data_IF_936140037809
#
_entry.id   IF_936140037809
#
_cell.length_a   1.000
_cell.length_b   1.000
_cell.length_c   1.000
_cell.angle_alpha   90.00
_cell.angle_beta   90.00
_cell.angle_gamma   90.00
#
_symmetry.space_group_name_H-M   'P 1'
#
loop_
_entity.id
_entity.type
_entity.pdbx_description
1 polymer ?
#
# COMPACT_ATOMS: atom_id res chain seq x y z
N UNK A 1 -3.05 -9.52 8.95
CA UNK A 1 -4.44 -9.80 8.36
C UNK A 1 -5.94 -9.92 9.39
N UNK A 2 -5.46 -10.03 10.35
CA UNK A 2 -6.97 -9.52 11.42
C UNK A 2 -7.17 -7.64 10.80
N UNK A 3 -5.93 -7.13 11.57
CA UNK A 3 -6.38 -5.20 11.03
C UNK A 3 -6.82 -5.38 9.75
N UNK A 4 -6.12 -6.15 8.57
CA UNK A 4 -6.63 -5.51 7.26
C UNK A 4 -8.34 -6.22 7.20
N UNK A 5 -8.70 -7.34 7.67
CA UNK A 5 -10.32 -7.65 7.57
C UNK A 5 -10.85 -6.66 8.52
N UNK A 6 -10.47 -5.97 10.01
CA UNK A 6 -11.03 -4.70 10.61
C UNK A 6 -11.65 -4.01 9.72
N UNK A 7 -10.54 -3.04 9.29
CA UNK A 7 -10.23 -2.04 8.33
C UNK A 7 -11.24 -2.03 6.54
N UNK A 8 -11.21 -3.39 6.27
CA UNK A 8 -12.12 -3.61 5.59
C UNK A 8 -13.25 -3.72 5.73
N UNK A 9 -13.69 -4.55 6.67
CA UNK A 9 -15.55 -4.54 7.23
C UNK A 9 -15.59 -3.07 7.23
N UNK A 10 -14.86 -2.13 8.33
CA UNK A 10 -15.21 -0.55 8.41
C UNK A 10 -15.28 0.12 7.48
N UNK A 11 -14.46 -0.46 6.21
CA UNK A 11 -14.59 0.73 4.92
C UNK A 11 -15.71 0.42 4.22
N UNK A 12 -16.74 -0.54 4.37
CA UNK A 12 -17.63 -1.26 3.71
C UNK A 12 -19.16 -0.88 4.30
N UNK A 13 -18.64 -0.63 6.00
CA UNK A 13 -19.23 -0.03 6.67
C UNK A 13 -19.92 1.45 6.73
N UNK A 14 -18.74 1.97 6.55
CA UNK A 14 -18.74 3.80 6.20
C UNK A 14 -19.17 3.78 4.63
N UNK A 15 -18.53 3.08 3.76
CA UNK A 15 -19.31 3.78 2.32
C UNK A 15 -20.52 3.36 2.29
N UNK A 16 -21.37 2.43 2.58
CA UNK A 16 -22.93 2.00 2.52
C UNK A 16 -23.23 2.68 3.84
N UNK A 17 -23.37 3.42 4.77
CA UNK A 17 -23.58 4.60 5.77
C UNK A 17 -23.92 5.61 5.05
N UNK A 18 -22.87 6.26 4.60
CA UNK A 18 -22.78 7.32 3.15
C UNK A 18 -23.75 7.48 2.20
N UNK A 19 -24.00 5.94 1.95
CA UNK A 19 -24.82 5.73 0.48
C UNK A 19 -26.00 5.72 1.09
N UNK A 20 -26.18 5.21 1.96
CA UNK A 20 -27.96 4.70 2.81
C UNK A 20 -28.30 6.21 3.23
N UNK A 21 -27.11 7.33 3.94
CA UNK A 21 -27.51 8.46 4.51
C UNK A 21 -27.68 9.73 3.30
N UNK A 22 -27.50 9.23 1.55
CA UNK A 22 -28.01 9.92 0.40
C UNK A 22 -29.28 9.72 0.38
N UNK A 23 -29.73 8.62 0.36
CA UNK A 23 -31.20 8.18 0.13
C UNK A 23 -32.19 9.02 1.35
N UNK A 24 -31.52 8.82 2.43
CA UNK A 24 -32.24 9.18 3.49
C UNK A 24 -32.29 11.11 3.15
N UNK A 25 -31.37 11.88 3.62
CA UNK A 25 -31.18 12.92 3.16
C UNK A 25 -31.96 13.65 2.43
N UNK A 26 -31.95 12.86 0.98
CA UNK A 26 -32.83 13.85 -0.28
C UNK A 26 -34.70 13.41 0.17
N UNK A 27 -34.77 11.87 0.65
CA UNK A 27 -36.03 11.61 1.08
C UNK A 27 -36.97 12.80 1.66
N UNK A 28 -36.16 12.78 3.29
CA UNK A 28 -36.63 14.17 3.89
C UNK A 28 -36.70 15.12 3.63
N UNK A 29 -35.90 15.91 2.89
CA UNK A 29 -35.95 16.99 2.79
C UNK A 29 -36.82 17.08 0.92
N UNK A 30 -37.78 16.14 0.30
CA UNK A 30 -38.51 16.00 -0.71
C UNK A 30 -39.54 15.59 -0.01
N UNK A 31 -39.65 16.05 1.30
CA UNK A 31 -40.92 15.71 2.66
C UNK A 31 -41.96 14.09 2.17
N UNK A 32 -40.78 12.94 2.22
CA UNK A 32 -41.26 11.93 1.97
C UNK A 32 -40.49 11.08 3.36
N UNK A 33 -41.71 10.70 3.85
CA UNK A 33 -41.48 10.17 5.41
C UNK A 33 -40.73 8.87 5.44
N UNK A 34 -40.00 8.88 6.60
CA UNK A 34 -38.83 7.72 6.71
C UNK A 34 -39.02 6.76 7.70
N UNK A 35 -39.67 5.27 7.11
CA UNK A 35 -39.81 4.43 8.96
C UNK A 35 -38.37 4.32 9.35
N UNK A 36 -37.79 3.35 8.75
CA UNK A 36 -36.76 2.98 9.04
C UNK A 36 -35.16 3.29 8.20
N UNK A 37 -33.87 3.70 9.04
CA UNK A 37 -32.66 3.87 8.44
C UNK A 37 -31.91 2.62 9.15
N UNK A 38 -31.01 1.85 8.23
CA UNK A 38 -30.38 0.91 8.49
C UNK A 38 -28.98 0.65 8.12
N UNK A 39 -27.97 0.80 8.76
CA UNK A 39 -26.88 0.75 8.37
C UNK A 39 -26.78 -1.03 9.10
N UNK A 40 -26.23 -1.73 8.19
CA UNK A 40 -26.13 -3.52 7.74
C UNK A 40 -27.33 -4.31 7.62
N UNK A 41 -27.50 -4.92 7.59
CA UNK A 41 -28.72 -6.31 7.50
C UNK A 41 -28.42 -7.66 8.77
N UNK A 42 -29.52 -7.75 9.43
CA UNK A 42 -30.50 -8.96 10.10
C UNK A 42 -29.99 -8.18 11.55
N UNK A 43 -29.90 -8.79 12.63
CA UNK A 43 -30.29 -8.41 14.24
C UNK A 43 -30.08 -7.18 14.32
N UNK A 44 -30.76 -6.12 14.57
CA UNK A 44 -30.28 -5.18 15.60
C UNK A 44 -29.52 -5.22 16.47
N UNK A 45 -28.16 -4.67 16.22
CA UNK A 45 -27.21 -4.69 17.55
C UNK A 45 -27.83 -3.62 18.22
N UNK A 46 -28.04 -2.50 17.87
CA UNK A 46 -28.79 -0.93 18.38
C UNK A 46 -29.89 -0.85 17.54
N UNK A 47 -30.87 0.04 18.41
CA UNK A 47 -32.02 0.82 17.64
C UNK A 47 -32.14 1.84 18.37
N UNK A 48 -32.51 3.13 18.18
CA UNK A 48 -33.21 4.12 18.68
C UNK A 48 -33.96 4.61 17.77
N UNK A 49 -35.04 5.63 18.23
CA UNK A 49 -36.30 6.40 17.49
C UNK A 49 -36.06 7.41 17.63
N UNK A 50 -35.87 8.43 16.60
CA UNK A 50 -35.38 9.63 16.27
C UNK A 50 -36.76 10.51 16.28
N UNK A 51 -36.84 12.14 16.67
CA UNK A 51 -37.65 12.77 17.50
C UNK A 51 -38.61 13.38 15.83
N UNK A 52 -38.39 13.16 15.24
CA UNK A 52 -39.28 13.70 13.41
C UNK A 52 -39.33 12.33 12.91
N UNK A 53 -40.78 11.90 12.34
CA UNK A 53 -41.13 11.13 11.96
C UNK A 53 -40.98 9.61 12.68
N UNK A 54 -40.77 9.89 14.22
CA UNK A 54 -40.07 8.79 14.66
C UNK A 54 -39.25 7.41 14.38
N UNK A 55 -38.62 7.80 13.40
CA UNK A 55 -37.70 6.91 12.32
C UNK A 55 -36.83 6.07 13.24
N UNK A 56 -36.99 4.52 12.71
CA UNK A 56 -36.23 3.69 13.85
C UNK A 56 -34.60 3.82 13.09
N UNK A 57 -33.69 4.28 13.68
CA UNK A 57 -32.52 4.06 13.80
C UNK A 57 -31.49 2.61 13.95
N UNK A 58 -31.11 1.89 13.21
CA UNK A 58 -30.56 0.66 13.23
C UNK A 58 -29.15 0.46 12.58
N UNK A 59 -28.15 -0.01 13.89
CA UNK A 59 -27.46 -1.00 13.49
C UNK A 59 -26.88 -2.07 13.86
N UNK A 60 -27.38 -2.95 12.49
CA UNK A 60 -27.25 -4.78 12.65
C UNK A 60 -25.89 -4.76 12.55
N UNK A 61 -25.94 -6.52 12.82
CA UNK A 61 -25.03 -7.21 12.68
C UNK A 61 -24.29 -7.51 11.54
N UNK A 62 -24.65 -7.84 10.51
CA UNK A 62 -23.80 -7.67 9.08
C UNK A 62 -23.82 -6.38 8.55
N UNK A 63 -22.74 -5.71 8.40
CA UNK A 63 -21.87 -4.62 7.73
C UNK A 63 -22.25 -4.52 6.13
N UNK A 64 -22.58 -5.77 5.66
CA UNK A 64 -22.14 -5.66 3.41
C UNK A 64 -23.71 -5.15 3.52
N UNK A 65 -23.87 -3.54 3.89
CA UNK A 65 -25.27 -3.44 3.10
C UNK A 65 -25.82 -2.49 4.04
N UNK A 66 -27.21 -1.91 4.06
CA UNK A 66 -28.20 -1.19 4.36
C UNK A 66 -29.45 -0.88 3.48
N UNK A 67 -30.45 0.01 4.21
CA UNK A 67 -31.43 0.46 3.61
C UNK A 67 -32.00 1.30 4.43
N UNK A 68 -33.02 2.26 3.71
CA UNK A 68 -33.73 3.54 4.08
C UNK A 68 -35.03 2.82 3.28
N UNK A 69 -35.87 2.75 4.71
CA UNK A 69 -37.54 2.16 4.61
C UNK A 69 -38.09 3.27 4.10
N UNK A 70 -38.88 3.78 3.03
CA UNK A 70 -39.41 4.08 3.00
C UNK A 70 -40.99 4.36 3.29
N UNK A 71 -41.85 5.34 3.59
CA UNK A 71 -43.47 5.00 3.62
C UNK A 71 -44.14 4.87 2.33
N UNK A 72 -44.70 4.01 1.91
CA UNK A 72 -44.85 2.97 0.83
C UNK A 72 -46.36 2.64 1.18
N UNK A 73 -47.66 2.75 0.94
CA UNK A 73 -48.96 1.70 0.74
C UNK A 73 -48.51 0.71 0.35
N UNK A 74 -47.63 -0.06 -0.31
CA UNK A 74 -47.09 -1.01 -1.42
C UNK A 74 -46.64 -2.17 -0.20
N UNK A 75 -46.03 -1.52 1.19
CA UNK A 75 -45.28 -2.55 2.07
C UNK A 75 -46.31 -2.58 3.24
N UNK A 76 -47.55 -1.63 3.98
CA UNK A 76 -48.01 -1.62 4.75
C UNK A 76 -49.39 -0.37 4.76
N UNK A 77 -50.13 -0.50 5.92
CA UNK A 77 -50.88 0.47 6.05
C UNK A 77 -50.42 1.87 6.12
N UNK A 78 -51.25 3.17 5.43
CA UNK A 78 -50.83 4.38 5.35
C UNK A 78 -51.83 5.22 6.19
N UNK A 79 -51.37 5.85 7.25
CA UNK A 79 -52.07 6.42 7.80
C UNK A 79 -52.99 8.18 7.06
N UNK A 80 -54.25 8.56 6.66
CA UNK A 80 -54.88 9.29 5.65
C UNK A 80 -53.95 10.84 5.66
N UNK A 81 -53.45 10.95 6.81
CA UNK A 81 -52.45 12.21 7.06
C UNK A 81 -51.42 12.42 6.46
N UNK A 82 -51.09 11.20 5.98
CA UNK A 82 -49.49 10.82 5.74
C UNK A 82 -49.12 10.66 4.89
N UNK A 83 -50.25 10.22 3.59
CA UNK A 83 -50.19 9.67 2.04
C UNK A 83 -49.76 10.88 1.59
N UNK A 84 -49.73 12.34 1.62
CA UNK A 84 -48.82 12.93 0.71
C UNK A 84 -47.21 12.84 0.93
N UNK A 85 -47.04 11.99 2.14
CA UNK A 85 -45.80 12.21 2.47
C UNK A 85 -45.19 10.91 1.79
N UNK A 86 -45.83 9.87 1.22
CA UNK A 86 -45.65 8.43 0.62
C UNK A 86 -44.29 8.62 -0.65
N UNK A 87 -43.78 7.55 -1.02
CA UNK A 87 -42.65 7.98 -1.58
C UNK A 87 -43.54 7.87 -3.47
N UNK A 88 -44.43 6.86 -3.11
CA UNK A 88 -44.75 6.33 -4.61
C UNK A 88 -45.58 7.49 -4.90
N UNK A 89 -46.39 8.65 -4.14
CA UNK A 89 -47.13 9.85 -4.84
C UNK A 89 -45.95 10.96 -4.77
N UNK A 90 -44.84 10.84 -4.81
CA UNK A 90 -44.00 12.09 -5.01
C UNK A 90 -44.04 11.87 -7.14
N UNK A 91 -43.89 12.97 -7.77
CA UNK A 91 -43.05 13.15 -9.05
C UNK A 91 -41.98 12.10 -9.02
N UNK A 92 -41.85 11.44 -10.55
CA UNK A 92 -41.06 10.71 -11.09
C UNK A 92 -39.50 11.43 -10.90
N UNK A 93 -39.57 12.62 -10.89
CA UNK A 93 -38.66 13.18 -11.05
C UNK A 93 -37.86 13.27 -9.29
N UNK A 94 -38.68 13.74 -8.34
CA UNK A 94 -38.37 13.17 -6.76
C UNK A 94 -38.00 12.07 -6.09
N UNK A 95 -38.70 11.35 -6.93
CA UNK A 95 -38.21 9.84 -6.54
C UNK A 95 -37.42 9.20 -7.38
N UNK A 96 -36.95 9.62 -8.77
CA UNK A 96 -35.19 9.69 -9.31
C UNK A 96 -34.26 10.35 -8.10
N UNK A 97 -34.89 11.61 -7.90
CA UNK A 97 -33.87 12.32 -7.36
C UNK A 97 -33.13 11.59 -5.53
N UNK A 98 -34.90 10.73 -4.77
CA UNK A 98 -34.21 10.23 -4.11
C UNK A 98 -33.42 8.90 -4.08
N UNK A 99 -33.47 8.00 -4.89
CA UNK A 99 -32.71 6.81 -5.72
C UNK A 99 -31.25 7.30 -6.16
N UNK A 100 -31.46 8.44 -6.48
CA UNK A 100 -29.84 9.08 -7.56
C UNK A 100 -29.06 9.31 -6.37
N UNK A 101 -29.37 9.79 -5.18
CA UNK A 101 -28.73 10.25 -3.88
C UNK A 101 -27.66 9.68 -2.97
N UNK A 102 -27.98 8.32 -3.45
CA UNK A 102 -27.08 7.17 -2.81
C UNK A 102 -25.78 7.49 -3.32
N UNK A 103 -25.77 6.69 -4.81
CA UNK A 103 -24.44 6.65 -5.55
C UNK A 103 -24.09 7.94 -5.76
N UNK A 104 -24.91 9.51 -5.97
CA UNK A 104 -24.27 10.87 -5.85
C UNK A 104 -23.44 11.37 -4.82
N UNK A 105 -23.92 11.07 -3.26
CA UNK A 105 -23.55 11.23 -2.06
C UNK A 105 -21.92 10.21 -2.11
N UNK A 106 -22.01 8.95 -2.13
CA UNK A 106 -20.96 8.20 -2.23
C UNK A 106 -20.10 8.95 -3.99
N UNK A 107 -20.27 9.47 -4.70
CA UNK A 107 -19.70 10.27 -6.21
C UNK A 107 -18.64 11.24 -4.88
N UNK A 108 -18.99 12.17 -4.84
CA UNK A 108 -19.10 13.32 -3.56
C UNK A 108 -18.15 12.88 -3.09
N UNK A 109 -18.30 11.69 -2.22
CA UNK A 109 -17.60 11.57 -1.02
C UNK A 109 -15.67 10.91 -1.74
N UNK A 110 -16.43 10.04 -2.27
CA UNK A 110 -14.64 9.72 -3.29
C UNK A 110 -14.11 10.58 -3.63
N UNK A 111 -14.29 11.70 -4.30
CA UNK A 111 -13.62 12.91 -4.72
C UNK A 111 -12.76 13.83 -3.58
N UNK A 112 -13.77 13.96 -2.23
CA UNK A 112 -13.40 14.31 -1.15
C UNK A 112 -12.10 13.32 -0.55
N UNK A 113 -12.52 12.16 -0.40
CA UNK A 113 -11.05 11.16 0.28
C UNK A 113 -10.37 11.31 -0.35
N UNK A 114 -10.38 10.94 -2.08
CA UNK A 114 -9.05 11.32 -2.91
C UNK A 114 -8.12 12.76 -2.28
N UNK A 115 -9.12 13.93 -2.46
CA UNK A 115 -8.55 15.47 -1.97
C UNK A 115 -7.73 15.04 -0.77
N UNK A 116 -8.32 14.56 0.32
CA UNK A 116 -8.01 14.42 1.55
C UNK A 116 -6.61 13.59 1.61
N UNK A 117 -6.71 12.68 1.10
CA UNK A 117 -5.47 11.12 0.70
C UNK A 117 -4.30 12.13 -0.09
N UNK A 118 -4.92 12.94 -1.12
CA UNK A 118 -3.12 13.57 -1.61
C UNK A 118 -3.43 15.14 -0.51
N UNK A 119 -3.54 15.53 0.04
CA UNK A 119 -3.35 16.90 0.93
C UNK A 119 -2.64 16.13 2.13
N UNK A 120 -3.05 14.63 2.76
CA UNK A 120 -1.71 13.79 3.19
C UNK A 120 -0.06 13.69 2.98
N UNK A 121 -0.36 13.98 1.33
CA UNK A 121 0.48 13.66 0.68
C UNK A 121 1.06 12.24 0.37
N UNK A 122 1.67 11.95 -0.17
CA UNK A 122 2.06 10.53 -1.13
C UNK A 122 3.08 9.89 0.09
N UNK A 123 2.60 8.51 0.80
CA UNK A 123 3.39 7.63 1.50
C UNK A 123 4.41 7.30 0.85
N UNK A 124 5.41 6.99 0.93
CA UNK A 124 6.35 6.12 0.18
C UNK A 124 7.62 6.15 1.24
N UNK A 125 8.71 5.60 0.88
CA UNK A 125 9.91 5.33 1.07
C UNK A 125 11.19 6.20 0.84
N UNK A 126 11.38 7.06 2.06
CA UNK A 126 12.52 7.97 1.87
C UNK A 126 13.49 7.54 0.82
N UNK A 127 13.62 8.32 -0.01
CA UNK A 127 15.18 8.14 -1.15
C UNK A 127 16.39 8.14 -0.83
N UNK A 128 16.78 7.59 0.66
CA UNK A 128 17.90 7.72 1.43
C UNK A 128 18.24 6.23 0.71
N UNK A 129 20.19 6.42 0.14
CA UNK A 129 20.41 5.26 -0.08
C UNK A 129 21.18 4.26 0.39
N UNK A 130 21.32 3.24 0.10
CA UNK A 130 21.78 2.18 0.92
C UNK A 130 23.12 1.64 0.88
N UNK A 131 23.55 0.34 0.61
CA UNK A 131 24.66 -0.14 0.48
C UNK A 131 24.69 -0.07 -1.34
N UNK A 132 25.45 0.48 -1.78
CA UNK A 132 25.30 0.75 -3.47
C UNK A 132 26.73 -0.76 -3.96
N UNK A 133 26.33 -0.95 -5.38
CA UNK A 133 26.91 -1.61 -5.66
C UNK A 133 28.36 -0.36 -6.37
N UNK A 134 28.99 -1.19 -6.76
CA UNK A 134 30.74 -0.73 -7.07
C UNK A 134 30.67 -0.10 -8.90
N UNK A 135 29.91 -1.56 -9.22
CA UNK A 135 30.04 -1.31 -10.79
C UNK A 135 28.31 -0.51 -11.58
N UNK A 136 27.97 0.05 -10.47
CA UNK A 136 26.54 0.40 -11.08
C UNK A 136 26.75 1.99 -11.58
N UNK A 137 25.71 2.50 -11.99
CA UNK A 137 25.61 3.70 -12.66
C UNK A 137 25.56 4.68 -11.52
N UNK A 138 24.83 4.42 -10.45
CA UNK A 138 25.00 5.31 -9.24
C UNK A 138 25.82 5.55 -8.51
N UNK A 139 26.35 5.32 -8.11
CA UNK A 139 28.61 4.32 -7.19
C UNK A 139 29.47 5.60 -8.53
N UNK A 140 29.14 5.05 -9.72
CA UNK A 140 29.86 5.58 -10.87
C UNK A 140 29.85 7.03 -10.83
N UNK A 141 28.41 7.48 -10.95
CA UNK A 141 28.30 9.00 -10.66
C UNK A 141 28.42 9.85 -9.58
N UNK A 142 28.79 9.00 -8.55
CA UNK A 142 29.83 9.62 -7.07
C UNK A 142 28.34 9.58 -6.50
N UNK A 143 27.43 8.96 -6.09
CA UNK A 143 26.63 8.49 -5.06
C UNK A 143 26.96 7.60 -4.16
N UNK A 144 26.93 8.12 -2.69
CA UNK A 144 27.34 7.00 -1.67
C UNK A 144 26.12 6.65 -0.87
N UNK A 145 26.33 5.91 -0.14
CA UNK A 145 25.64 5.26 0.66
C UNK A 145 24.92 6.67 1.64
N UNK A 146 24.18 6.71 2.49
CA UNK A 146 23.50 7.91 3.04
C UNK A 146 22.95 9.01 2.31
N UNK A 147 23.18 8.93 1.11
CA UNK A 147 22.91 10.27 0.32
C UNK A 147 21.51 10.10 0.06
N UNK A 148 20.91 11.00 0.05
CA UNK A 148 19.45 11.33 -0.13
C UNK A 148 19.04 12.11 -1.38
N UNK A 149 18.66 11.87 -2.20
CA UNK A 149 18.05 12.16 -3.46
C UNK A 149 16.59 13.08 -3.54
N UNK A 150 16.76 14.17 -3.42
CA UNK A 150 15.58 14.89 -3.53
C UNK A 150 14.71 15.59 -4.89
N UNK A 151 15.61 15.27 -5.92
CA UNK A 151 15.30 15.44 -7.44
C UNK A 151 15.87 14.91 -8.65
N UNK A 152 15.17 14.76 -9.80
CA UNK A 152 16.01 14.18 -10.79
C UNK A 152 15.10 14.93 -11.75
N UNK A 153 15.78 15.28 -13.09
CA UNK A 153 16.04 16.48 -14.07
C UNK A 153 14.94 17.40 -13.95
N UNK A 154 15.21 18.06 -12.32
CA UNK A 154 14.29 19.27 -12.39
C UNK A 154 12.75 18.81 -11.47
N UNK A 155 12.70 17.21 -11.22
CA UNK A 155 11.07 17.06 -10.81
C UNK A 155 11.51 16.71 -9.45
N UNK A 156 10.29 16.74 -8.49
CA UNK A 156 10.58 16.53 -7.21
C UNK A 156 10.25 14.95 -7.18
N UNK A 157 11.36 14.25 -6.38
CA UNK A 157 11.29 12.91 -5.67
C UNK A 157 10.81 12.90 -4.07
N UNK A 158 9.74 12.62 -3.68
CA UNK A 158 9.79 12.62 -2.19
C UNK A 158 9.92 11.15 -1.66
N UNK A 159 9.93 9.92 -2.78
CA UNK A 159 10.26 8.84 -2.61
C UNK A 159 10.94 7.88 -3.32
N UNK A 160 11.33 6.77 -3.00
CA UNK A 160 12.22 5.87 -3.52
C UNK A 160 11.50 5.64 -5.03
N UNK A 161 10.21 5.18 -4.98
CA UNK A 161 9.60 4.81 -6.71
C UNK A 161 9.24 6.44 -7.05
N UNK A 162 9.49 7.35 -6.90
CA UNK A 162 9.66 8.48 -7.78
C UNK A 162 10.81 8.96 -8.45
N UNK A 163 11.99 8.72 -7.91
CA UNK A 163 13.65 8.62 -8.15
C UNK A 163 13.17 7.43 -9.43
N UNK A 164 12.87 6.41 -9.14
CA UNK A 164 13.36 5.26 -10.24
C UNK A 164 12.16 5.46 -11.30
N UNK A 165 11.01 6.22 -10.93
CA UNK A 165 10.06 6.57 -12.05
C UNK A 165 10.84 7.50 -13.19
N UNK A 166 11.27 8.48 -12.11
CA UNK A 166 12.40 9.77 -13.32
C UNK A 166 13.01 9.05 -13.91
N UNK A 167 14.28 8.13 -13.68
CA UNK A 167 15.38 8.01 -13.67
C UNK A 167 14.56 6.79 -15.17
N UNK A 168 13.47 6.07 -14.80
CA UNK A 168 13.17 4.72 -16.09
C UNK A 168 12.74 5.98 -16.97
N UNK A 169 11.79 7.02 -16.66
CA UNK A 169 11.90 8.13 -17.90
C UNK A 169 12.79 8.49 -18.73
N UNK A 170 14.04 8.97 -17.90
CA UNK A 170 14.77 9.32 -18.96
C UNK A 170 15.65 8.33 -19.31
N UNK A 171 16.10 7.02 -18.90
CA UNK A 171 16.54 6.14 -19.60
C UNK A 171 15.66 5.69 -21.12
N UNK A 172 14.39 5.49 -20.80
CA UNK A 172 13.39 5.29 -22.12
C UNK A 172 14.04 6.75 -23.06
N UNK A 173 13.53 7.34 -22.60
CA UNK A 173 14.64 8.98 -23.51
C UNK A 173 16.05 8.73 -24.08
N UNK A 174 16.82 7.86 -23.64
CA UNK A 174 18.38 7.60 -24.00
C UNK A 174 19.06 8.63 -23.38
N UNK A 175 19.03 9.29 -22.36
CA UNK A 175 18.79 10.89 -21.86
C UNK A 175 20.04 10.43 -20.38
N UNK A 176 21.05 11.58 -20.20
CA UNK A 176 21.38 11.49 -18.94
C UNK A 176 20.46 12.10 -17.86
N UNK A 177 20.40 11.57 -17.14
CA UNK A 177 19.84 12.16 -15.61
C UNK A 177 20.73 13.01 -15.05
N UNK A 178 20.07 14.46 -14.81
CA UNK A 178 20.41 15.02 -13.60
C UNK A 178 20.14 15.02 -12.11
N UNK A 179 20.72 14.34 -10.98
CA UNK A 179 20.44 14.29 -9.78
C UNK A 179 20.76 14.72 -8.92
N UNK A 180 19.69 15.14 -8.08
CA UNK A 180 19.70 16.07 -7.04
C UNK A 180 20.02 15.97 -5.91
N UNK A 181 21.17 15.56 -4.67
CA UNK A 181 20.94 15.64 -3.14
C UNK A 181 21.07 16.38 -2.61
N UNK A 182 20.08 16.33 -1.09
CA UNK A 182 19.72 17.16 0.13
C UNK A 182 21.18 17.78 0.64
N UNK A 183 22.47 17.83 0.33
CA UNK A 183 23.35 18.17 0.50
C UNK A 183 24.10 18.95 -0.84
N UNK A 184 23.02 19.79 -1.70
CA UNK A 184 23.45 20.62 -3.02
C UNK A 184 24.15 19.91 -3.97
N UNK A 185 24.60 18.40 -3.20
CA UNK A 185 25.27 18.12 -4.93
C UNK A 185 24.81 17.23 -6.08
N UNK A 186 24.99 17.56 -7.13
CA UNK A 186 24.54 16.87 -7.95
C UNK A 186 25.15 16.65 -9.19
N UNK A 187 24.74 14.93 -9.43
CA UNK A 187 25.15 13.80 -10.22
C UNK A 187 25.02 13.78 -11.35
N UNK A 188 25.57 13.40 -12.34
CA UNK A 188 25.27 13.08 -14.00
C UNK A 188 24.71 11.53 -13.99
N UNK A 189 23.74 10.80 -14.21
CA UNK A 189 23.79 9.61 -14.27
C UNK A 189 23.77 9.09 -15.71
N UNK A 190 24.64 8.24 -16.57
CA UNK A 190 24.88 8.27 -17.92
C UNK A 190 24.11 6.81 -18.37
N UNK A 191 22.39 7.24 -18.00
CA UNK A 191 21.57 6.21 -18.69
C UNK A 191 21.61 6.07 -20.14
N UNK A 192 22.41 7.01 -21.12
CA UNK A 192 22.44 7.02 -22.28
C UNK A 192 23.45 5.79 -22.97
N UNK A 193 24.48 5.11 -21.72
CA UNK A 193 25.74 4.23 -22.23
C UNK A 193 24.89 2.55 -21.62
N UNK A 194 23.76 2.70 -21.15
CA UNK A 194 22.87 1.57 -20.63
C UNK A 194 22.82 0.71 -22.19
N UNK A 195 23.26 -0.50 -22.13
CA UNK A 195 22.96 -1.55 -23.68
C UNK A 195 21.42 -1.82 -23.72
N UNK A 196 20.89 -1.26 -24.97
CA UNK A 196 19.47 -1.89 -25.75
C UNK A 196 18.75 -2.64 -25.60
N UNK A 197 19.55 -3.88 -24.57
CA UNK A 197 18.60 -5.21 -25.01
C UNK A 197 18.52 -5.04 -23.55
N UNK A 198 18.85 -4.46 -22.13
CA UNK A 198 18.05 -4.54 -21.32
C UNK A 198 16.88 -4.37 -20.83
N UNK A 199 16.46 -5.32 -20.39
CA UNK A 199 14.88 -6.05 -19.73
C UNK A 199 14.77 -4.77 -18.81
N UNK A 200 13.70 -3.91 -18.82
CA UNK A 200 13.01 -2.90 -17.61
C UNK A 200 13.32 -4.18 -16.44
N UNK A 201 12.90 -5.08 -15.76
CA UNK A 201 12.98 -5.57 -14.79
C UNK A 201 14.45 -5.52 -14.15
N UNK A 202 15.49 -5.78 -14.77
CA UNK A 202 17.34 -5.52 -14.56
C UNK A 202 17.53 -3.89 -14.13
N UNK A 203 16.65 -3.20 -14.39
CA UNK A 203 16.82 -1.78 -14.69
C UNK A 203 17.29 -1.61 -13.35
N UNK A 204 16.79 -1.69 -12.40
CA UNK A 204 16.89 -1.51 -10.76
C UNK A 204 18.04 -2.11 -10.05
N UNK A 205 19.17 -2.93 -10.97
CA UNK A 205 20.21 -3.53 -10.59
C UNK A 205 21.12 -2.75 -10.80
N UNK A 206 21.25 -2.48 -12.38
CA UNK A 206 21.94 -1.73 -13.60
C UNK A 206 22.20 -0.59 -12.52
N UNK A 207 21.01 0.52 -12.45
CA UNK A 207 21.30 1.94 -11.92
C UNK A 207 22.01 1.48 -10.00
N UNK A 208 21.66 0.41 -9.80
CA UNK A 208 22.39 0.05 -8.50
C UNK A 208 21.37 1.10 -7.29
N UNK A 209 20.64 1.41 -7.33
CA UNK A 209 19.99 2.25 -6.26
C UNK A 209 19.14 0.91 -5.05
N UNK A 210 20.05 1.11 -4.68
CA UNK A 210 18.97 0.21 -3.01
C UNK A 210 18.46 1.32 -1.87
N UNK A 211 17.70 0.80 -1.16
CA UNK A 211 16.73 1.27 0.33
C UNK A 211 17.97 1.12 1.28
N UNK A 212 18.27 1.85 2.00
CA UNK A 212 18.90 1.65 3.17
C UNK A 212 17.89 0.83 4.53
N UNK A 213 18.04 -0.11 4.19
CA UNK A 213 17.50 -1.18 5.77
C UNK A 213 18.57 -0.90 6.42
N UNK A 214 18.18 -1.16 7.79
CA UNK A 214 18.51 -1.46 8.84
C UNK A 214 19.31 -2.43 8.48
N UNK A 215 20.78 -2.81 9.27
CA UNK A 215 21.37 -3.91 8.66
C UNK A 215 20.41 -5.14 9.39
N UNK A 216 19.96 -5.99 8.62
CA UNK A 216 19.20 -7.11 9.21
C UNK A 216 20.13 -7.88 9.51
N UNK A 217 20.55 -8.75 10.60
CA UNK A 217 21.19 -9.65 10.81
C UNK A 217 20.84 -11.41 10.71
N UNK A 218 21.76 -11.51 8.98
CA UNK A 218 21.41 -12.89 8.30
C UNK A 218 21.55 -14.07 9.60
N UNK A 219 20.73 -14.01 10.19
CA UNK A 219 20.48 -15.25 11.29
C UNK A 219 20.07 -16.64 10.44
N UNK A 220 20.89 -17.86 10.34
CA UNK A 220 20.64 -19.23 10.43
C UNK A 220 19.16 -19.40 11.13
N UNK A 221 18.47 -19.82 10.59
CA UNK A 221 16.69 -20.31 11.22
C UNK A 221 17.11 -21.77 11.28
N UNK A 222 16.81 -22.34 10.15
CA UNK A 222 17.37 -23.95 10.37
C UNK A 222 18.25 -24.39 9.50
N UNK A 223 19.17 -25.86 9.76
CA UNK A 223 19.87 -26.07 8.87
C UNK A 223 19.44 -27.90 8.29
N UNK A 224 19.32 -28.01 7.11
CA UNK A 224 18.30 -29.10 6.59
C UNK A 224 19.65 -30.01 7.03
N UNK A 225 19.04 -31.61 7.95
CA UNK A 225 19.92 -32.42 7.91
C UNK A 225 20.68 -32.80 6.08
N UNK A 226 21.69 -33.94 6.43
CA UNK A 226 23.09 -34.21 5.61
C UNK A 226 23.00 -33.09 4.05
N UNK A 227 22.54 -31.94 4.79
CA UNK A 227 23.07 -30.58 3.47
C UNK A 227 25.11 -30.32 3.77
N UNK A 228 25.29 -29.69 2.74
CA UNK A 228 26.25 -29.08 2.94
C UNK A 228 26.99 -28.39 3.84
N UNK A 229 25.93 -27.70 4.21
CA UNK A 229 25.52 -26.75 5.36
C UNK A 229 25.84 -27.29 6.29
N UNK A 230 25.47 -28.29 6.98
CA UNK A 230 24.93 -29.07 7.95
C UNK A 230 26.42 -29.84 8.07
N UNK A 231 27.08 -30.40 7.09
CA UNK A 231 28.05 -31.38 7.29
C UNK A 231 29.40 -29.80 7.12
N UNK A 232 29.48 -29.00 6.86
CA UNK A 232 30.57 -27.94 7.02
C UNK A 232 30.07 -27.26 8.74
N UNK A 233 29.69 -27.88 9.33
CA UNK A 233 29.42 -27.16 10.70
C UNK A 233 28.61 -26.22 11.07
N UNK A 234 27.69 -25.71 10.15
CA UNK A 234 26.66 -24.44 9.98
C UNK A 234 25.68 -24.57 11.03
N UNK A 235 24.88 -24.01 12.03
CA UNK A 235 24.13 -24.62 13.00
C UNK A 235 22.71 -23.28 12.84
N UNK A 236 21.61 -23.76 13.37
CA UNK A 236 20.80 -22.69 13.69
C UNK A 236 21.38 -21.97 14.53
N UNK A 237 20.99 -20.76 14.47
CA UNK A 237 21.31 -19.39 15.25
C UNK A 237 22.19 -18.52 14.60
N UNK A 238 23.95 -19.11 13.76
CA UNK A 238 24.74 -18.71 13.29
C UNK A 238 24.47 -17.30 12.35
N UNK A 239 24.93 -16.36 12.72
CA UNK A 239 24.78 -15.25 11.82
C UNK A 239 25.78 -14.74 10.93
N UNK A 240 25.26 -15.27 9.73
CA UNK A 240 26.33 -14.85 8.31
C UNK A 240 26.72 -13.75 8.29
N UNK A 241 28.39 -13.32 8.25
CA UNK A 241 28.84 -11.80 7.81
C UNK A 241 29.32 -11.44 6.68
N UNK A 242 30.11 -12.60 6.15
CA UNK A 242 30.80 -12.62 4.98
C UNK A 242 30.57 -13.80 4.14
N UNK A 243 30.90 -14.26 2.33
CA UNK A 243 30.70 -14.99 1.75
C UNK A 243 32.10 -14.46 0.94
N UNK A 244 33.33 -15.70 0.91
CA UNK A 244 34.58 -15.33 -0.14
C UNK A 244 35.13 -13.95 0.50
N UNK A 245 34.87 -13.19 1.93
CA UNK A 245 35.72 -12.14 1.62
C UNK A 245 34.43 -10.74 1.40
N UNK A 246 33.48 -10.98 0.98
CA UNK A 246 32.44 -10.32 0.44
C UNK A 246 31.21 -9.77 1.70
N UNK A 247 30.63 -8.90 2.27
CA UNK A 247 29.97 -8.47 3.01
C UNK A 247 28.28 -9.09 2.72
N UNK A 248 27.87 -9.76 3.74
CA UNK A 248 26.60 -10.50 3.65
C UNK A 248 25.73 -9.25 4.39
N UNK A 249 24.90 -8.57 4.47
CA UNK A 249 24.20 -7.98 5.18
C UNK A 249 22.79 -7.92 4.89
N UNK A 250 22.44 -8.63 4.12
CA UNK A 250 20.81 -9.03 3.60
C UNK A 250 20.63 -10.43 2.68
N UNK A 251 19.94 -11.26 3.63
CA UNK A 251 19.21 -12.30 3.08
C UNK A 251 19.39 -12.92 1.60
N UNK A 252 19.01 -11.75 0.94
CA UNK A 252 18.88 -12.03 -0.80
C UNK A 252 20.35 -12.07 -1.28
N UNK A 253 20.75 -11.73 -0.95
CA UNK A 253 23.17 -11.41 -1.13
C UNK A 253 23.34 -13.29 -0.78
N UNK A 254 23.37 -13.38 0.43
CA UNK A 254 23.46 -14.74 1.06
C UNK A 254 23.27 -15.67 -0.12
N UNK A 255 21.41 -15.68 -0.75
CA UNK A 255 21.29 -16.63 -1.57
C UNK A 255 21.69 -16.22 -3.16
N UNK A 256 21.92 -15.02 -3.58
CA UNK A 256 22.24 -14.63 -4.57
C UNK A 256 24.16 -15.24 -4.69
N UNK A 257 24.94 -14.91 -3.75
CA UNK A 257 26.08 -15.56 -3.34
C UNK A 257 26.46 -17.20 -3.89
N UNK A 258 25.43 -17.72 -2.92
CA UNK A 258 25.15 -19.70 -2.92
C UNK A 258 25.19 -20.02 -4.03
N UNK A 259 23.98 -19.36 -4.80
CA UNK A 259 23.48 -19.70 -6.40
C UNK A 259 24.69 -18.94 -7.40
N UNK A 260 25.09 -18.10 -7.64
CA UNK A 260 26.11 -17.72 -8.35
C UNK A 260 27.14 -18.94 -8.39
N UNK A 261 27.75 -19.89 -7.38
CA UNK A 261 28.63 -20.80 -7.21
C UNK A 261 28.43 -21.91 -6.85
N UNK A 262 27.49 -22.88 -8.05
CA UNK A 262 27.39 -24.17 -7.71
C UNK A 262 27.94 -25.57 -7.86
N UNK A 263 28.61 -25.72 -7.37
CA UNK A 263 29.49 -26.80 -6.61
C UNK A 263 31.11 -26.71 -6.76
N UNK A 264 30.98 -25.34 -6.06
CA UNK A 264 32.31 -24.03 -5.69
C UNK A 264 32.45 -24.61 -4.46
N UNK A 265 33.71 -24.41 -3.57
CA UNK A 265 33.66 -24.56 -2.07
C UNK A 265 33.22 -23.03 -1.79
N UNK A 266 32.99 -22.68 -1.13
CA UNK A 266 32.59 -21.26 -0.43
C UNK A 266 32.88 -21.05 1.33
N UNK A 267 33.91 -20.07 1.49
CA UNK A 267 34.09 -19.95 2.54
C UNK A 267 33.31 -18.46 3.38
N UNK A 268 32.13 -19.15 4.17
CA UNK A 268 31.54 -18.12 4.86
C UNK A 268 32.05 -18.04 6.45
N UNK A 269 31.94 -16.96 6.47
CA UNK A 269 32.66 -15.82 7.67
C UNK A 269 30.95 -15.69 8.77
N UNK A 270 31.09 -16.59 9.52
CA UNK A 270 29.64 -16.23 10.26
C UNK A 270 29.98 -16.33 11.55
N UNK A 271 29.17 -15.23 12.88
CA UNK A 271 29.47 -15.62 14.00
C UNK A 271 28.70 -16.15 14.73
N UNK A 272 29.31 -17.33 15.75
CA UNK A 272 28.50 -17.80 16.67
C UNK A 272 28.66 -17.51 18.56
N UNK A 273 27.91 -17.16 19.02
CA UNK A 273 28.26 -17.03 20.39
C UNK A 273 29.19 -16.09 20.70
N UNK A 274 29.24 -15.35 19.66
CA UNK A 274 30.10 -13.55 19.75
C UNK A 274 31.69 -14.08 19.14
N UNK A 275 31.94 -15.37 18.78
CA UNK A 275 33.18 -15.51 18.30
C UNK A 275 32.58 -15.38 16.62
N UNK A 276 33.59 -15.36 16.16
CA UNK A 276 33.73 -15.22 14.91
C UNK A 276 34.67 -16.75 14.17
N UNK A 277 33.89 -17.21 13.69
CA UNK A 277 34.42 -18.94 12.95
C UNK A 277 34.14 -18.39 11.61
N UNK A 278 35.13 -19.11 10.50
CA UNK A 278 35.32 -19.37 8.64
C UNK A 278 34.73 -20.78 8.95
N UNK A 279 33.86 -21.60 8.21
CA UNK A 279 33.34 -22.58 7.80
C UNK A 279 33.43 -22.58 6.00
N UNK A 280 34.05 -23.57 5.53
CA UNK A 280 34.08 -23.81 4.44
C UNK A 280 32.97 -24.68 4.07
N UNK A 281 32.03 -24.54 2.96
CA UNK A 281 30.92 -25.47 2.47
C UNK A 281 31.45 -25.68 0.96
N UNK A 282 31.39 -27.24 0.54
CA UNK A 282 31.63 -27.55 -0.72
C UNK A 282 29.63 -28.45 -0.71
#
# INVERSE_FOLDING_TARGET
MFLTILSFIFTIALLVAIHEFGHFWVARKLDVKVLRFSIGFGKPLFSFRGKKDNTEFVLASIPLGGYVKMLDEREGEVAKEDYHREFNQKPVLARFAIVFAGPFVNFVFAVFAFWLMFVIGIQGVMPIMGSLDRDSIAWQAGLRSGDKIISVDGKDTPTLNSVYEQLLNTFIDRKTAEVQLSDQRQLIFRLDKIDKDVDPSQFQDIIGLSLKFPDEKVIIGEVSADSPASSAGIQAGDQVLAIDGRSINHWRNLVRAIISKPDEKINIKIIRSEKVIILSVI
#
